data_IF_086156922473
#
_entry.id   IF_086156922473
#
_cell.length_a   1.000
_cell.length_b   1.000
_cell.length_c   1.000
_cell.angle_alpha   90.00
_cell.angle_beta   90.00
_cell.angle_gamma   90.00
#
_symmetry.space_group_name_H-M   'P 1'
#
loop_
_entity.id
_entity.type
_entity.pdbx_description
1 polymer ?
#
# COMPACT_ATOMS: atom_id res chain seq x y z
N UNK A 1 -8.83 -5.52 7.04
CA UNK A 1 -7.54 -6.03 7.01
C UNK A 1 -7.19 -7.69 7.92
N UNK A 2 -5.85 -8.34 7.34
CA UNK A 2 -5.96 -9.42 7.29
C UNK A 2 -6.91 -10.61 7.39
N UNK A 3 -7.92 -10.55 8.38
CA UNK A 3 -8.67 -11.78 8.72
C UNK A 3 -9.59 -11.99 7.16
N UNK A 4 -9.49 -11.47 6.56
CA UNK A 4 -10.54 -11.55 5.10
C UNK A 4 -9.57 -13.12 4.55
N UNK A 5 -8.70 -13.33 5.13
CA UNK A 5 -7.68 -14.50 4.23
C UNK A 5 -6.97 -13.90 2.56
N UNK A 6 -6.93 -12.86 2.65
CA UNK A 6 -6.48 -12.51 0.76
C UNK A 6 -5.01 -12.15 0.70
N UNK A 7 -4.29 -11.79 2.13
CA UNK A 7 -2.98 -11.65 2.24
C UNK A 7 -1.74 -12.68 3.05
N UNK A 8 -1.21 -13.43 2.13
CA UNK A 8 0.16 -14.23 3.41
C UNK A 8 0.49 -13.37 3.87
N UNK A 9 1.21 -13.69 5.25
CA UNK A 9 2.44 -13.32 5.91
C UNK A 9 3.56 -12.76 5.06
N UNK A 10 3.65 -11.62 5.26
CA UNK A 10 5.34 -11.07 4.29
C UNK A 10 4.14 -10.84 3.07
N UNK A 11 3.57 -10.87 2.32
CA UNK A 11 2.86 -10.24 0.92
C UNK A 11 3.20 -8.97 0.98
N UNK A 12 3.46 -8.74 -0.31
CA UNK A 12 3.61 -7.10 -0.95
C UNK A 12 2.49 -6.84 -1.55
N UNK A 13 1.80 -5.56 -1.20
CA UNK A 13 0.75 -5.04 -1.89
C UNK A 13 1.27 -3.78 -3.01
N UNK A 14 0.93 -3.56 -4.23
CA UNK A 14 1.07 -2.22 -4.90
C UNK A 14 -0.34 -1.57 -5.07
N UNK A 15 -0.54 -0.29 -4.10
CA UNK A 15 -1.32 0.46 -4.42
C UNK A 15 -1.18 1.82 -5.55
N UNK A 16 -2.12 1.89 -6.56
CA UNK A 16 -1.81 3.05 -7.54
C UNK A 16 -3.28 3.78 -7.29
N UNK A 17 -2.99 5.23 -6.73
CA UNK A 17 -3.76 5.96 -6.72
C UNK A 17 -3.30 7.90 -6.95
N UNK A 18 -4.54 8.48 -6.92
CA UNK A 18 -4.48 9.78 -7.71
C UNK A 18 -3.32 10.32 -6.71
N UNK A 19 -2.70 11.29 -6.90
CA UNK A 19 -1.38 12.15 -5.80
C UNK A 19 -2.43 13.06 -5.05
N UNK A 20 -3.43 13.43 -5.30
CA UNK A 20 -4.39 14.10 -4.34
C UNK A 20 -4.84 13.43 -3.52
N UNK A 21 -4.94 12.00 -3.88
CA UNK A 21 -6.05 10.45 -2.69
C UNK A 21 -5.36 11.12 -1.65
N UNK A 22 -5.86 10.92 -0.45
CA UNK A 22 -5.35 10.46 1.36
C UNK A 22 -4.96 8.97 0.89
N UNK A 23 -3.97 8.63 1.40
CA UNK A 23 -3.80 7.58 1.89
C UNK A 23 -3.07 7.33 3.35
N UNK A 24 -3.55 6.28 3.89
CA UNK A 24 -2.88 5.50 5.02
C UNK A 24 -3.03 4.10 4.98
N UNK A 25 -2.00 3.57 5.61
CA UNK A 25 -1.32 2.15 5.21
C UNK A 25 -2.39 1.69 6.13
N UNK A 26 -2.72 2.02 7.35
CA UNK A 26 -3.43 1.50 8.29
C UNK A 26 -2.21 0.71 9.22
N UNK A 27 -2.78 -0.06 10.56
CA UNK A 27 -2.18 -0.63 11.52
C UNK A 27 -2.08 -2.40 10.83
N UNK A 28 -0.51 -2.73 11.08
CA UNK A 28 0.15 -3.87 10.51
C UNK A 28 0.62 -3.83 8.75
N UNK A 29 0.28 -2.63 8.38
CA UNK A 29 1.00 -2.21 6.88
C UNK A 29 1.92 -1.35 7.01
N UNK A 30 3.07 -1.59 6.20
CA UNK A 30 4.31 -0.79 6.32
C UNK A 30 4.68 -0.16 4.53
N UNK A 31 4.50 1.01 4.16
CA UNK A 31 5.13 1.34 2.78
C UNK A 31 6.78 1.39 3.25
N UNK A 32 6.83 0.48 2.32
CA UNK A 32 8.48 0.27 1.87
C UNK A 32 9.07 0.98 0.48
N UNK A 33 7.79 1.60 -0.47
CA UNK A 33 8.66 2.43 -1.29
C UNK A 33 7.15 3.06 -1.82
N UNK A 34 7.87 4.39 -2.09
CA UNK A 34 6.62 5.23 -2.83
C UNK A 34 6.99 6.03 -4.02
N UNK A 35 6.51 6.21 -5.37
CA UNK A 35 7.05 6.30 -6.36
C UNK A 35 5.91 7.57 -7.03
N UNK A 36 5.77 8.68 -7.30
CA UNK A 36 4.86 9.82 -8.08
C UNK A 36 5.46 9.90 -9.69
N UNK A 37 4.44 9.96 -10.05
CA UNK A 37 4.42 9.72 -11.66
C UNK A 37 3.01 11.01 -12.08
N UNK A 38 3.33 12.03 -12.11
CA UNK A 38 2.47 13.26 -12.28
C UNK A 38 1.46 13.18 -11.62
N UNK A 39 0.11 12.64 -11.78
CA UNK A 39 -0.74 13.21 -11.16
C UNK A 39 -1.09 11.72 -10.13
N UNK A 40 -0.48 10.75 -10.54
CA UNK A 40 -0.37 9.59 -9.89
C UNK A 40 0.52 9.13 -9.03
N UNK A 41 0.47 8.62 -7.70
CA UNK A 41 1.24 7.81 -6.44
C UNK A 41 1.35 6.13 -6.42
N UNK A 42 2.26 5.80 -6.31
CA UNK A 42 2.10 4.16 -6.89
C UNK A 42 2.87 3.88 -5.71
N UNK A 43 2.84 2.85 -4.56
CA UNK A 43 3.24 2.69 -3.19
C UNK A 43 3.31 1.51 -3.37
N UNK A 44 4.32 0.38 -2.64
CA UNK A 44 4.56 -0.77 -2.12
C UNK A 44 4.60 -1.04 -1.11
N UNK A 45 3.55 -1.72 -0.33
CA UNK A 45 3.19 -1.67 0.97
C UNK A 45 3.28 -3.31 1.09
N UNK A 46 4.10 -3.71 2.41
CA UNK A 46 4.17 -5.13 3.36
C UNK A 46 3.15 -5.02 4.39
N UNK A 47 2.73 -6.14 4.52
CA UNK A 47 2.28 -6.73 5.20
C UNK A 47 2.86 -7.58 6.23
N UNK A 48 2.84 -7.06 7.74
CA UNK A 48 3.63 -7.07 9.24
C UNK A 48 3.06 -8.18 9.27
#
# INVERSE_FOLDING_TARGET
>A
GKAGGWLAPGALCVVEEAAAAPFEAGQGFSVVDERSYGETVIRFVEVG
#
